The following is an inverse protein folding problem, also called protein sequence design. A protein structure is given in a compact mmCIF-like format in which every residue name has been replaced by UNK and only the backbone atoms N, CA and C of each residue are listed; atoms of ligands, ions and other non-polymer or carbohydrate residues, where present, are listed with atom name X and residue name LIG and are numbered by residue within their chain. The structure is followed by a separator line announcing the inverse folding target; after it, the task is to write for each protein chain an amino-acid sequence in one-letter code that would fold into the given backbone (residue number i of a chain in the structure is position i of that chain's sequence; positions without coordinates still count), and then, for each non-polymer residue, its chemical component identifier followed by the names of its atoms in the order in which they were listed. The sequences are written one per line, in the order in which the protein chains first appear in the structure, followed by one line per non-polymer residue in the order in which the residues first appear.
data_IF_663605036814
#
_entry.id   IF_663605036814
#
_cell.length_a   1.000
_cell.length_b   1.000
_cell.length_c   1.000
_cell.angle_alpha   90.00
_cell.angle_beta   90.00
_cell.angle_gamma   90.00
#
_symmetry.space_group_name_H-M   'P 1'
#
loop_
_entity.id
_entity.type
_entity.pdbx_description
1 polymer ?
#
# COMPACT_ATOMS: atom_id res chain seq x y z
N UNK A 1 -9.06 12.40 10.74
CA UNK A 1 -8.80 12.15 10.29
C UNK A 1 -8.30 11.34 10.28
N UNK A 2 -8.40 10.50 10.64
CA UNK A 2 -7.56 9.43 10.45
C UNK A 2 -7.66 8.84 9.09
N UNK A 3 -7.83 9.61 7.89
CA UNK A 3 -7.66 9.35 6.67
C UNK A 3 -5.97 9.64 6.52
N UNK A 4 -5.27 9.91 7.58
CA UNK A 4 -3.99 10.37 7.28
C UNK A 4 -3.32 8.93 6.91
N UNK A 5 -2.27 9.17 6.15
CA UNK A 5 -1.39 7.78 5.72
C UNK A 5 -0.52 7.79 7.19
N UNK A 6 -0.77 6.36 7.10
CA UNK A 6 0.54 5.75 8.67
C UNK A 6 2.04 6.24 7.98
N UNK A 7 2.82 6.58 8.76
CA UNK A 7 4.30 6.67 8.88
C UNK A 7 4.48 5.79 9.98
N UNK A 8 5.99 5.32 9.57
CA UNK A 8 6.54 4.42 10.83
C UNK A 8 7.55 3.57 9.49
N UNK A 9 7.89 2.48 10.59
CA UNK A 9 8.66 1.34 10.25
C UNK A 9 7.39 -0.13 9.47
N UNK A 10 8.33 -0.88 8.84
CA UNK A 10 7.91 -2.04 8.26
C UNK A 10 8.63 -3.17 8.62
N UNK A 11 8.32 -4.48 8.81
CA UNK A 11 9.45 -5.21 8.86
C UNK A 11 8.30 -6.32 7.96
N UNK A 12 8.93 -7.00 7.39
CA UNK A 12 8.91 -7.95 6.38
C UNK A 12 9.18 -9.30 6.27
N UNK A 13 8.53 -10.03 6.92
CA UNK A 13 8.89 -11.47 6.94
C UNK A 13 8.09 -12.41 6.01
N UNK A 14 8.59 -14.09 6.10
CA UNK A 14 7.94 -14.67 5.28
C UNK A 14 6.74 -14.98 5.44
N UNK A 15 5.82 -14.62 6.73
CA UNK A 15 4.43 -14.71 6.32
C UNK A 15 3.43 -13.19 6.91
N UNK A 16 4.07 -12.79 6.99
CA UNK A 16 3.62 -11.60 7.11
C UNK A 16 4.38 -9.98 7.20
N UNK A 17 4.12 -8.88 6.93
CA UNK A 17 4.29 -7.61 6.83
C UNK A 17 3.75 -6.95 8.02
N UNK A 18 4.50 -6.13 8.90
CA UNK A 18 4.33 -5.55 9.94
C UNK A 18 4.32 -4.54 9.90
N UNK A 19 3.52 -3.27 10.26
CA UNK A 19 3.81 -1.75 10.14
C UNK A 19 3.79 -1.90 11.85
N UNK A 20 4.91 -0.44 12.54
CA UNK A 20 5.09 -0.32 13.56
C UNK A 20 4.98 1.60 13.36
N UNK A 21 4.27 2.22 13.96
CA UNK A 21 3.85 4.04 13.89
C UNK A 21 5.03 4.38 14.70
N UNK A 22 5.56 5.30 13.86
CA UNK A 22 6.50 5.95 14.54
C UNK A 22 6.07 7.04 15.60
N UNK A 23 4.74 7.42 15.66
CA UNK A 23 4.01 8.57 16.42
C UNK A 23 3.70 7.73 17.78
N UNK A 24 3.01 6.45 17.48
CA UNK A 24 2.36 6.03 18.81
C UNK A 24 2.88 3.94 18.68
N UNK A 25 3.59 3.78 19.80
CA UNK A 25 4.76 2.69 20.05
C UNK A 25 3.84 1.55 20.17
N UNK A 26 2.29 2.05 20.68
CA UNK A 26 1.45 0.60 20.96
C UNK A 26 0.86 0.35 19.38
N UNK A 27 0.75 1.16 18.80
CA UNK A 27 0.18 1.37 17.32
C UNK A 27 0.67 0.49 16.57
N UNK A 28 0.24 -1.00 15.82
CA UNK A 28 1.23 -1.69 15.13
C UNK A 28 0.28 -2.37 14.61
N UNK A 29 0.51 -2.84 12.71
CA UNK A 29 -0.32 -3.31 12.63
C UNK A 29 0.14 -4.94 11.38
N UNK A 30 -0.44 -5.88 11.50
CA UNK A 30 0.16 -6.75 11.16
C UNK A 30 -0.70 -7.67 10.09
N UNK A 31 -0.38 -7.96 8.96
CA UNK A 31 -0.70 -8.73 7.82
C UNK A 31 -0.49 -9.69 7.11
N UNK A 32 -0.54 -10.65 7.60
CA UNK A 32 -0.49 -11.53 6.78
C UNK A 32 -0.11 -12.01 5.09
N UNK A 33 0.61 -12.41 4.26
CA UNK A 33 0.42 -11.95 3.21
C UNK A 33 -1.08 -12.58 2.35
N UNK A 34 -1.32 -14.17 2.89
CA UNK A 34 -2.66 -14.53 2.65
C UNK A 34 -3.63 -13.59 2.77
N UNK A 35 -4.08 -12.72 4.37
CA UNK A 35 -4.84 -12.17 4.21
C UNK A 35 -4.90 -10.77 3.08
N UNK A 36 -3.91 -10.71 2.56
CA UNK A 36 -3.50 -9.49 1.71
C UNK A 36 -4.46 -9.58 0.06
N UNK A 37 -4.99 -9.16 -0.42
CA UNK A 37 -5.88 -9.25 -1.03
C UNK A 37 -4.83 -8.21 -2.71
N UNK A 38 -4.58 -6.96 -2.77
CA UNK A 38 -3.78 -6.39 -3.35
C UNK A 38 -2.92 -5.84 -2.42
N UNK A 39 -2.05 -5.35 -2.94
CA UNK A 39 -0.92 -4.07 -2.59
C UNK A 39 -0.80 -2.68 -3.53
N UNK A 40 -0.65 -1.86 -3.74
CA UNK A 40 -0.22 -0.34 -4.75
C UNK A 40 -0.25 0.73 -4.17
N UNK A 41 0.48 1.16 -5.59
CA UNK A 41 0.77 2.62 -5.27
C UNK A 41 -0.01 3.28 -6.21
N UNK A 42 0.66 4.40 -6.90
CA UNK A 42 0.30 5.79 -7.98
C UNK A 42 1.69 5.62 -8.27
N UNK A 43 1.90 5.74 -9.94
CA UNK A 43 2.89 5.74 -10.68
C UNK A 43 3.21 6.52 -11.38
N UNK A 44 4.36 7.60 -11.21
CA UNK A 44 4.21 8.67 -12.10
C UNK A 44 5.48 8.58 -13.37
N UNK A 45 5.56 8.47 -14.19
CA UNK A 45 6.86 7.86 -14.82
C UNK A 45 7.72 6.94 -14.28
N UNK A 46 8.61 6.93 -14.25
CA UNK A 46 9.29 6.04 -13.42
C UNK A 46 9.42 5.87 -12.11
N UNK A 47 8.70 6.78 -11.49
CA UNK A 47 8.09 7.23 -9.71
C UNK A 47 7.43 6.33 -9.65
N UNK A 48 7.72 5.54 -8.26
CA UNK A 48 6.58 5.53 -7.53
C UNK A 48 6.10 6.07 -6.58
N UNK A 49 4.51 6.31 -5.93
CA UNK A 49 4.92 7.51 -5.05
C UNK A 49 5.35 6.59 -3.37
N UNK A 50 5.29 7.91 -2.53
CA UNK A 50 5.61 7.14 -1.25
C UNK A 50 4.26 6.58 -0.55
N UNK A 51 3.46 7.27 -0.99
CA UNK A 51 2.03 6.22 -0.43
C UNK A 51 1.60 5.15 -1.35
N UNK A 52 1.31 3.75 -0.69
CA UNK A 52 0.84 2.98 -0.79
C UNK A 52 -0.08 2.36 -0.26
N UNK A 53 -1.45 1.59 -0.73
CA UNK A 53 -2.31 1.07 -0.02
C UNK A 53 -2.28 -0.60 0.36
N UNK A 54 -2.52 -0.93 1.18
CA UNK A 54 -2.99 -2.66 1.38
C UNK A 54 -3.91 -2.75 1.69
N UNK A 55 -5.00 -3.64 0.87
CA UNK A 55 -5.82 -3.99 0.60
C UNK A 55 -6.39 -5.67 1.50
N UNK A 56 -6.66 -5.58 2.59
CA UNK A 56 -6.62 -7.10 3.71
C UNK A 56 -8.40 -7.32 2.92
N UNK A 57 -8.22 -8.46 4.21
CA UNK A 57 -9.76 -8.92 4.27
C UNK A 57 -9.92 -7.97 5.34
N UNK A 58 -9.33 -7.49 6.24
CA UNK A 58 -10.32 -6.87 7.05
C UNK A 58 -10.09 -5.10 6.74
N UNK A 59 -9.79 -4.69 5.61
CA UNK A 59 -10.22 -3.38 5.19
C UNK A 59 -8.89 -3.08 4.57
N UNK A 60 -8.78 -1.58 4.11
CA UNK A 60 -8.08 -1.26 3.29
C UNK A 60 -6.66 -0.04 4.26
N UNK A 61 -6.11 -0.33 3.94
CA UNK A 61 -4.65 0.42 5.15
C UNK A 61 -4.03 1.77 4.19
N UNK A 62 -3.97 2.35 4.26
CA UNK A 62 -3.11 3.35 3.81
C UNK A 62 -2.08 3.89 4.51
N UNK A 63 -0.34 4.01 3.80
CA UNK A 63 0.73 3.62 4.14
C UNK A 63 1.57 4.99 3.39
N UNK A 64 2.37 5.37 4.04
CA UNK A 64 3.69 5.96 3.53
C UNK A 64 5.08 5.87 3.69
N UNK A 65 5.91 6.06 3.04
CA UNK A 65 7.13 5.22 3.36
C UNK A 65 8.15 5.68 2.04
N UNK A 66 9.24 6.70 2.66
CA UNK A 66 10.20 6.84 1.06
C UNK A 66 10.47 5.29 0.74
N UNK A 67 10.73 3.71 1.53
CA UNK A 67 11.17 2.65 0.66
C UNK A 67 9.46 2.14 -0.20
N UNK A 68 8.93 2.97 -0.13
CA UNK A 68 7.76 2.45 -0.48
C UNK A 68 7.60 1.19 -2.20
N UNK A 69 8.91 1.44 -3.14
CA UNK A 69 9.52 1.01 -4.38
C UNK A 69 9.84 -0.16 -3.73
N UNK A 70 10.71 -0.32 -2.72
CA UNK A 70 11.29 -1.42 -1.96
C UNK A 70 10.10 -2.45 -2.19
N UNK A 71 9.32 -1.90 -0.63
CA UNK A 71 8.33 -2.64 0.17
C UNK A 71 7.66 -3.34 -1.23
N UNK A 72 7.44 -2.62 -1.98
CA UNK A 72 6.47 -3.22 -3.59
C UNK A 72 7.20 -4.34 -4.35
N UNK A 73 8.21 -4.05 -4.27
CA UNK A 73 9.21 -5.39 -4.94
C UNK A 73 8.93 -6.71 -4.15
N UNK A 74 9.18 -6.25 -2.78
CA UNK A 74 8.88 -7.75 -1.67
C UNK A 74 7.53 -7.76 -1.83
N UNK A 75 6.78 -7.10 -1.89
CA UNK A 75 5.68 -7.98 -2.03
C UNK A 75 4.75 -8.78 -3.23
N UNK A 76 5.73 -7.87 -4.35
CA UNK A 76 5.31 -8.62 -5.55
C UNK A 76 6.77 -9.92 -5.73
N UNK A 77 7.35 -10.49 -4.83
CA UNK A 77 8.02 -11.27 -5.13
C UNK A 77 6.84 -12.38 -4.13
N UNK A 78 6.18 -12.05 -2.62
CA UNK A 78 5.44 -12.90 -2.14
C UNK A 78 4.03 -13.35 -2.38
N UNK A 79 3.60 -12.01 -3.49
CA UNK A 79 2.45 -12.07 -3.65
C UNK A 79 1.78 -12.79 -4.59
N UNK A 80 2.95 -12.43 -5.59
CA UNK A 80 2.59 -12.73 -7.01
C UNK A 80 2.46 -10.84 -7.71
N UNK A 81 2.28 -10.95 -9.51
CA UNK A 81 2.32 -9.95 -10.60
C UNK A 81 1.07 -9.23 -10.17
N UNK A 82 -0.04 -10.13 -9.97
CA UNK A 82 -1.15 -10.04 -10.01
C UNK A 82 -2.01 -9.05 -9.09
N UNK A 83 -1.44 -9.39 -7.92
CA UNK A 83 -1.61 -8.74 -6.48
C UNK A 83 -0.67 -7.39 -6.45
N UNK A 84 0.49 -6.61 -6.96
CA UNK A 84 0.80 -5.76 -6.93
C UNK A 84 0.07 -5.00 -7.68
N UNK A 85 -0.32 -3.63 -7.45
CA UNK A 85 -1.10 -3.08 -8.30
C UNK A 85 -0.60 -1.56 -8.90
N UNK A 86 -1.10 -1.33 -10.07
CA UNK A 86 -0.48 0.65 -10.28
C UNK A 86 -1.86 0.87 -9.96
N UNK A 87 -1.62 2.40 -9.28
CA UNK A 87 -3.24 2.59 -8.71
C UNK A 87 -3.27 3.68 -9.60
N UNK A 88 -4.61 4.43 -9.82
CA UNK A 88 -5.34 5.05 -10.86
C UNK A 88 -5.03 6.56 -10.35
N UNK A 89 -4.09 7.51 -11.28
CA UNK A 89 -3.78 8.91 -10.29
C UNK A 89 -4.75 9.09 -10.20
N UNK A 90 -5.23 10.53 -9.55
CA UNK A 90 -6.34 11.63 -9.48
C UNK A 90 -7.10 11.66 -10.73
N UNK A 91 -6.23 12.44 -11.99
CA UNK A 91 -6.64 12.83 -13.25
C UNK A 91 -7.18 11.52 -13.13
N UNK A 92 -6.63 10.36 -13.73
CA UNK A 92 -7.26 9.35 -14.37
C UNK A 92 -8.89 8.83 -13.42
N UNK A 93 -8.57 9.04 -12.13
CA UNK A 93 -10.03 8.46 -11.44
C UNK A 93 -10.89 9.65 -11.95
N UNK A 94 -11.04 11.09 -12.14
CA UNK A 94 -11.86 11.90 -12.41
C UNK A 94 -12.07 12.10 -13.73
N UNK A 95 -11.05 11.09 -14.77
CA UNK A 95 -11.34 11.20 -15.98
C UNK A 95 -12.63 10.20 -16.04
N UNK A 96 -12.14 8.47 -15.32
CA UNK A 96 -13.03 8.10 -15.35
C UNK A 96 -14.57 8.21 -15.05
N UNK A 97 -14.57 9.07 -13.80
CA UNK A 97 -15.82 9.15 -13.49
C UNK A 97 -16.59 10.03 -14.49
N UNK A 98 -16.08 10.89 -15.03
CA UNK A 98 -16.82 11.69 -15.85
C UNK A 98 -16.84 11.03 -17.14
N UNK A 99 -16.37 9.97 -17.30
CA UNK A 99 -16.55 9.21 -18.65
C UNK A 99 -17.79 8.14 -18.28
N UNK A 100 -18.45 7.89 -17.36
CA UNK A 100 -19.61 7.19 -16.68
C UNK A 100 -20.66 8.23 -17.05
N UNK A 101 -20.35 9.27 -16.63
CA UNK A 101 -22.01 10.35 -16.89
C UNK A 101 -22.55 10.14 -18.08
#
# INVERSE_FOLDING_TARGET
MGFGNKVGKFLIGDKAIEFYSDVNVEHYIQMSWQSIQHIGANVSGKKISRHFEVQTEQGRFLFASKDSGKILKIAREKLGNDKVIKLPTLLQKIAGFFKKS
#
